data_IF_392824730966
#
_entry.id   IF_392824730966
#
_cell.length_a   1.000
_cell.length_b   1.000
_cell.length_c   1.000
_cell.angle_alpha   90.00
_cell.angle_beta   90.00
_cell.angle_gamma   90.00
#
_symmetry.space_group_name_H-M   'P 1'
#
loop_
_entity.id
_entity.type
_entity.pdbx_description
1 polymer ?
#
# COMPACT_ATOMS: atom_id res chain seq x y z
N UNK A 1 18.30 -6.79 -5.19
CA UNK A 1 18.15 -6.67 -3.82
C UNK A 1 20.01 -7.07 -3.14
N UNK A 2 20.92 -7.70 -3.42
CA UNK A 2 22.20 -7.18 -3.33
C UNK A 2 23.03 -6.06 -3.65
N UNK A 3 22.51 -5.26 -4.30
CA UNK A 3 23.20 -4.01 -4.63
C UNK A 3 22.24 -3.13 -3.19
N UNK A 4 20.91 -3.19 -3.07
CA UNK A 4 20.50 -2.63 -1.82
C UNK A 4 21.44 -2.72 -0.70
N UNK A 5 21.28 -4.04 -0.51
CA UNK A 5 21.94 -4.60 1.15
C UNK A 5 23.62 -4.31 0.82
N UNK A 6 24.22 -3.58 -0.30
CA UNK A 6 25.79 -3.35 -0.06
C UNK A 6 25.75 -1.60 -0.51
N UNK A 7 24.78 -0.97 -0.86
CA UNK A 7 25.20 0.46 -0.77
C UNK A 7 24.13 1.45 -0.30
N UNK A 8 22.78 0.52 0.58
CA UNK A 8 21.39 1.29 1.07
C UNK A 8 21.27 1.49 2.19
N UNK A 9 22.64 0.83 2.83
CA UNK A 9 22.62 1.01 4.57
C UNK A 9 21.91 1.63 5.10
N UNK A 10 21.59 3.12 4.82
CA UNK A 10 20.99 4.45 5.32
C UNK A 10 19.60 3.84 5.33
N UNK A 11 19.32 2.94 4.12
CA UNK A 11 17.76 3.05 4.01
C UNK A 11 17.23 1.40 5.05
N UNK A 12 17.93 0.57 4.78
CA UNK A 12 17.44 -0.81 5.43
C UNK A 12 17.68 -0.84 6.91
N UNK A 13 19.07 -0.25 7.44
CA UNK A 13 19.22 -0.25 8.48
C UNK A 13 19.38 -1.59 9.55
N UNK A 14 19.91 -2.57 8.22
CA UNK A 14 20.41 -3.84 8.60
C UNK A 14 18.92 -4.61 8.73
N UNK A 15 17.63 -4.30 8.13
CA UNK A 15 16.66 -4.95 7.90
C UNK A 15 16.57 -6.63 7.35
N UNK A 16 17.44 -6.37 6.54
CA UNK A 16 17.74 -7.88 5.69
C UNK A 16 17.89 -8.74 6.59
N UNK A 17 18.96 -8.71 7.83
CA UNK A 17 19.34 -9.93 8.46
C UNK A 17 18.61 -9.90 10.17
N UNK A 18 17.26 -9.37 10.22
CA UNK A 18 16.37 -9.53 11.37
C UNK A 18 15.84 -11.20 10.84
N UNK A 19 15.95 -11.98 11.99
CA UNK A 19 15.58 -12.85 12.30
C UNK A 19 14.28 -13.32 11.99
N UNK A 20 13.50 -12.18 11.74
CA UNK A 20 11.63 -12.44 11.10
C UNK A 20 11.99 -12.35 9.94
N UNK A 21 12.77 -11.63 9.22
CA UNK A 21 13.02 -11.12 7.49
C UNK A 21 13.48 -12.34 6.82
N UNK A 22 12.20 -12.51 5.55
CA UNK A 22 12.81 -13.69 4.85
C UNK A 22 12.85 -13.53 3.56
N UNK A 23 13.48 -13.50 2.46
CA UNK A 23 13.79 -12.91 1.08
C UNK A 23 13.50 -13.94 0.11
N UNK A 24 12.89 -13.55 -0.64
CA UNK A 24 12.15 -14.68 -1.93
C UNK A 24 12.39 -14.29 -3.07
N UNK A 25 13.80 -14.48 -3.51
CA UNK A 25 13.89 -13.61 -4.77
C UNK A 25 13.30 -14.84 -5.86
N UNK A 26 11.80 -14.36 -6.41
CA UNK A 26 11.14 -14.75 -7.22
C UNK A 26 10.01 -13.96 -7.96
N UNK A 27 9.37 -14.53 -8.99
CA UNK A 27 8.17 -13.43 -9.68
C UNK A 27 7.24 -13.55 -8.46
N UNK A 28 6.53 -12.08 -8.43
CA UNK A 28 5.36 -11.68 -6.81
C UNK A 28 4.37 -12.21 -7.60
N UNK A 29 3.78 -12.50 -9.01
CA UNK A 29 2.18 -12.73 -9.32
C UNK A 29 2.82 -14.35 -9.01
N UNK A 30 3.62 -15.08 -9.32
CA UNK A 30 3.71 -16.42 -9.06
C UNK A 30 3.40 -16.53 -6.86
N UNK A 31 4.88 -15.85 -6.53
CA UNK A 31 4.24 -16.39 -5.63
C UNK A 31 2.97 -16.10 -4.70
N UNK A 32 2.53 -14.98 -5.16
CA UNK A 32 0.91 -14.92 -4.82
C UNK A 32 0.03 -15.65 -5.56
N UNK A 33 0.33 -16.48 -5.85
CA UNK A 33 -0.91 -17.89 -6.51
C UNK A 33 -0.08 -18.88 -5.85
N UNK A 34 0.78 -19.22 -5.30
CA UNK A 34 1.24 -19.91 -4.24
C UNK A 34 0.84 -20.27 -3.27
N UNK A 35 1.36 -19.02 -2.60
CA UNK A 35 0.71 -18.58 -0.97
C UNK A 35 -0.33 -19.11 -0.64
N UNK A 36 -0.04 -20.07 0.67
CA UNK A 36 -1.39 -20.43 1.32
C UNK A 36 -2.25 -19.18 1.58
N UNK A 37 -3.21 -20.04 1.81
CA UNK A 37 -4.59 -18.75 1.86
C UNK A 37 -4.77 -18.68 3.27
N UNK A 38 -5.37 -17.52 3.59
CA UNK A 38 -5.23 -16.95 5.06
C UNK A 38 -4.47 -17.03 6.12
N UNK A 39 -3.14 -16.40 5.74
CA UNK A 39 -1.77 -16.53 6.05
C UNK A 39 -1.26 -15.08 6.15
N UNK A 40 -1.57 -13.84 5.64
CA UNK A 40 -1.32 -12.76 5.85
C UNK A 40 -2.36 -11.85 6.81
N UNK A 41 -1.56 -11.37 7.52
CA UNK A 41 -2.42 -10.04 8.24
C UNK A 41 -2.39 -8.70 7.59
N UNK A 42 -1.25 -8.18 6.90
CA UNK A 42 -0.99 -7.45 6.13
C UNK A 42 -0.12 -7.67 4.86
N UNK A 43 -0.42 -6.95 3.96
CA UNK A 43 0.13 -7.31 2.61
C UNK A 43 0.32 -5.68 2.18
N UNK A 44 1.95 -5.90 1.74
CA UNK A 44 2.34 -4.11 1.31
C UNK A 44 2.53 -4.44 0.05
N UNK A 45 2.03 -3.66 -1.32
CA UNK A 45 2.49 -3.89 -2.46
C UNK A 45 3.24 -2.49 -3.05
N UNK A 46 4.56 -3.26 -2.98
CA UNK A 46 5.19 -1.76 -3.53
C UNK A 46 6.29 -2.40 -4.29
N UNK A 47 5.28 -1.88 -5.99
CA UNK A 47 5.72 -1.98 -7.05
C UNK A 47 6.30 -0.90 -8.10
N UNK A 48 6.63 -1.35 -9.39
CA UNK A 48 7.32 -0.29 -10.36
C UNK A 48 5.49 0.24 -10.51
N UNK A 49 5.62 1.46 -10.48
CA UNK A 49 4.64 2.36 -11.34
C UNK A 49 3.71 1.88 -12.62
N UNK A 50 2.45 1.76 -12.14
CA UNK A 50 1.57 0.87 -13.39
C UNK A 50 1.80 1.63 -14.35
N UNK A 51 1.78 2.86 -14.79
CA UNK A 51 1.93 3.38 -15.99
C UNK A 51 2.80 3.30 -17.02
N UNK A 52 4.03 2.08 -16.37
CA UNK A 52 5.22 1.27 -17.07
C UNK A 52 4.54 0.45 -17.96
N UNK A 53 5.75 -0.82 -18.11
CA UNK A 53 5.61 -2.02 -18.77
C UNK A 53 4.25 -2.41 -18.57
N UNK A 54 3.67 -3.40 -19.48
CA UNK A 54 2.31 -4.07 -19.64
C UNK A 54 2.38 -4.84 -18.31
N UNK A 55 3.22 -5.38 -18.00
CA UNK A 55 3.32 -6.52 -17.09
C UNK A 55 3.27 -5.92 -15.54
N UNK A 56 3.40 -4.66 -15.16
CA UNK A 56 3.03 -4.08 -14.23
C UNK A 56 1.84 -3.60 -13.94
N UNK A 57 0.85 -3.36 -15.40
CA UNK A 57 -0.12 -3.41 -14.94
C UNK A 57 -1.24 -4.73 -14.38
N UNK A 58 -0.52 -5.80 -14.81
CA UNK A 58 -1.25 -7.26 -15.23
C UNK A 58 -1.02 -7.10 -12.82
N UNK A 59 -0.09 -6.21 -12.25
CA UNK A 59 -0.26 -6.59 -10.94
C UNK A 59 -0.99 -5.39 -10.29
N UNK A 60 -1.95 -4.49 -11.03
CA UNK A 60 -3.21 -3.48 -10.39
C UNK A 60 -4.40 -4.03 -10.91
N UNK A 61 -4.61 -5.34 -11.58
CA UNK A 61 -6.17 -5.76 -11.89
C UNK A 61 -6.94 -6.53 -10.69
N UNK A 62 -8.53 -6.47 -10.94
CA UNK A 62 -9.07 -7.07 -9.77
C UNK A 62 -9.01 -8.35 -9.68
N UNK A 63 -8.13 -9.16 -11.00
CA UNK A 63 -7.76 -10.29 -10.83
C UNK A 63 -7.00 -10.67 -9.81
N UNK A 64 -5.47 -9.81 -10.17
CA UNK A 64 -4.53 -9.99 -8.93
C UNK A 64 -5.14 -9.43 -7.38
N UNK A 65 -5.85 -8.94 -7.50
CA UNK A 65 -5.98 -8.27 -6.15
C UNK A 65 -6.88 -9.02 -5.34
N UNK A 66 -7.55 -9.98 -6.19
CA UNK A 66 -8.49 -11.25 -5.94
C UNK A 66 -7.52 -11.95 -5.10
N UNK A 67 -6.83 -12.49 -5.76
CA UNK A 67 -5.32 -13.29 -5.48
C UNK A 67 -4.72 -13.46 -4.73
N UNK A 68 -4.49 -11.96 -3.81
CA UNK A 68 -4.12 -11.26 -2.95
C UNK A 68 -4.91 -11.39 -1.74
N UNK A 69 -6.16 -11.23 -2.19
CA UNK A 69 -7.27 -10.88 -1.11
C UNK A 69 -7.35 -12.56 -0.34
N UNK A 70 -7.67 -13.30 -1.49
CA UNK A 70 -7.21 -15.37 -0.94
C UNK A 70 -6.04 -15.47 -0.22
N UNK A 71 -4.83 -15.25 -0.27
CA UNK A 71 -3.94 -15.40 0.87
C UNK A 71 -4.01 -14.29 1.82
N UNK A 72 -5.00 -13.36 2.14
CA UNK A 72 -4.67 -12.43 2.95
C UNK A 72 -6.05 -12.80 4.49
N UNK A 73 -5.57 -13.24 5.91
CA UNK A 73 -7.02 -13.22 6.79
C UNK A 73 -7.99 -12.51 6.30
N UNK A 74 -8.73 -12.90 6.96
CA UNK A 74 -10.86 -12.79 6.95
C UNK A 74 -10.69 -10.91 7.42
N UNK A 75 -9.68 -10.44 7.95
CA UNK A 75 -9.43 -9.23 8.35
C UNK A 75 -8.17 -8.57 8.17
N UNK A 76 -7.58 -8.98 7.24
CA UNK A 76 -6.38 -8.52 6.33
C UNK A 76 -6.45 -7.38 5.86
N UNK A 77 -5.24 -6.17 5.79
CA UNK A 77 -5.65 -5.16 4.97
C UNK A 77 -4.39 -5.43 4.29
N UNK A 78 -4.36 -4.69 2.72
CA UNK A 78 -3.89 -4.42 1.88
C UNK A 78 -3.56 -2.67 1.79
N UNK A 79 -2.22 -2.73 1.83
CA UNK A 79 -2.14 -1.33 0.76
C UNK A 79 -0.81 -1.43 -0.04
N UNK A 80 -0.86 -0.36 -0.97
CA UNK A 80 -0.68 -0.58 -2.73
C UNK A 80 -0.41 0.97 -2.36
N UNK A 81 1.34 1.57 -3.21
CA UNK A 81 0.89 2.64 -4.35
C UNK A 81 0.49 2.60 -5.09
N UNK A 82 0.51 3.54 -5.51
CA UNK A 82 -0.77 3.90 -6.65
C UNK A 82 -0.03 4.58 -7.90
N UNK A 83 0.76 5.34 -7.88
CA UNK A 83 1.78 6.45 -8.63
C UNK A 83 1.47 7.82 -8.64
N UNK A 84 0.66 8.73 -9.37
CA UNK A 84 0.62 9.57 -9.65
C UNK A 84 -1.11 10.19 -9.82
N UNK A 85 -2.03 10.72 -8.97
CA UNK A 85 -3.22 10.94 -9.48
C UNK A 85 -3.43 11.94 -10.75
N UNK A 86 -2.34 13.02 -10.24
CA UNK A 86 -2.68 14.34 -11.24
C UNK A 86 -1.76 14.03 -12.43
N UNK A 87 -0.70 12.97 -12.91
CA UNK A 87 -0.26 13.09 -14.04
C UNK A 87 -1.04 11.64 -15.13
N UNK A 88 -1.43 10.91 -13.99
CA UNK A 88 -2.04 10.03 -14.80
C UNK A 88 -3.75 9.46 -13.88
N UNK A 89 -4.24 10.41 -14.31
CA UNK A 89 -5.50 10.74 -13.50
C UNK A 89 -6.25 8.67 -13.81
N UNK A 90 -6.57 8.46 -15.55
CA UNK A 90 -7.20 7.63 -15.58
C UNK A 90 -6.49 6.26 -14.99
N UNK A 91 -5.09 5.95 -15.19
CA UNK A 91 -4.92 4.63 -14.38
C UNK A 91 -4.94 4.41 -13.17
N UNK A 92 -4.85 6.11 -12.12
CA UNK A 92 -5.19 5.70 -10.77
C UNK A 92 -6.84 5.49 -10.04
N UNK A 93 -7.53 6.23 -11.46
CA UNK A 93 -9.10 5.83 -11.16
C UNK A 93 -9.16 4.17 -11.27
N UNK A 94 -8.90 3.68 -12.06
CA UNK A 94 -8.37 2.06 -12.42
C UNK A 94 -8.24 1.49 -11.40
N UNK A 95 -7.16 1.68 -11.28
CA UNK A 95 -6.72 0.96 -9.51
C UNK A 95 -7.48 1.03 -9.20
N UNK A 96 -7.99 2.35 -8.25
CA UNK A 96 -9.28 2.29 -7.15
C UNK A 96 -10.40 1.70 -7.57
N UNK A 97 -10.97 1.47 -9.06
CA UNK A 97 -12.28 0.62 -8.97
C UNK A 97 -11.47 -0.76 -9.36
N UNK A 98 -10.49 -1.51 -9.60
CA UNK A 98 -10.26 -2.75 -9.28
C UNK A 98 -9.90 -3.19 -8.03
N UNK A 99 -9.31 -2.24 -6.74
CA UNK A 99 -9.74 -2.82 -5.79
C UNK A 99 -10.88 -2.64 -5.28
N UNK A 100 -12.60 -1.60 -5.28
CA UNK A 100 -13.68 -1.26 -4.61
C UNK A 100 -14.20 -2.89 -5.52
N UNK A 101 -13.64 -3.71 -6.47
CA UNK A 101 -14.99 -4.59 -6.74
C UNK A 101 -14.14 -5.35 -6.34
N UNK A 102 -12.83 -5.77 -5.21
CA UNK A 102 -12.67 -6.97 -4.75
C UNK A 102 -12.76 -6.94 -3.41
N UNK A 103 -12.63 -5.61 -2.82
CA UNK A 103 -12.81 -5.30 -0.96
C UNK A 103 -13.68 -4.39 -0.52
N UNK A 104 -14.61 -4.67 0.59
CA UNK A 104 -15.45 -3.35 1.33
C UNK A 104 -15.50 -2.83 1.65
N UNK A 105 -14.23 -2.10 1.60
CA UNK A 105 -13.81 -0.84 2.36
C UNK A 105 -12.14 -0.62 1.39
N UNK A 106 -12.48 0.76 1.04
CA UNK A 106 -11.14 1.45 0.12
C UNK A 106 -10.75 3.27 0.56
N UNK A 107 -10.01 3.11 1.09
CA UNK A 107 -9.14 4.64 1.44
C UNK A 107 -8.45 4.74 0.60
N UNK A 108 -8.00 6.11 -0.17
CA UNK A 108 -7.20 6.98 -0.67
C UNK A 108 -6.66 7.93 0.19
N UNK A 109 -5.03 7.83 -0.38
CA UNK A 109 -3.92 8.52 0.40
C UNK A 109 -3.38 9.30 -0.27
N UNK A 110 -2.44 10.18 0.21
CA UNK A 110 -1.19 11.01 -0.60
C UNK A 110 -0.36 11.14 0.47
N UNK A 111 0.97 11.38 0.10
CA UNK A 111 2.39 12.53 0.39
C UNK A 111 2.99 13.14 -0.66
N UNK A 112 3.63 14.22 -0.05
CA UNK A 112 4.10 14.88 -0.84
C UNK A 112 5.61 14.38 -0.46
N UNK A 113 6.18 13.94 -1.95
CA UNK A 113 7.51 12.68 -1.47
C UNK A 113 8.74 14.73 -2.43
N UNK A 114 9.18 14.81 -1.67
CA UNK A 114 10.17 16.37 -1.90
C UNK A 114 11.13 15.84 -3.13
N UNK A 115 11.75 14.33 -3.01
CA UNK A 115 13.04 13.85 -3.67
C UNK A 115 12.12 13.80 -5.12
N UNK A 116 10.79 13.67 -5.04
CA UNK A 116 10.25 13.01 -6.52
C UNK A 116 9.34 14.72 -6.97
N UNK A 117 9.50 15.35 -6.44
CA UNK A 117 8.93 16.29 -6.65
C UNK A 117 7.28 16.69 -7.00
N UNK A 118 6.95 15.81 -6.61
CA UNK A 118 4.91 15.41 -6.95
C UNK A 118 4.47 14.77 -5.62
N UNK A 119 3.27 14.47 -5.24
CA UNK A 119 2.45 14.24 -4.38
C UNK A 119 2.33 12.43 -5.03
N UNK A 120 3.00 11.14 -3.80
CA UNK A 120 2.90 10.20 -4.77
C UNK A 120 1.42 9.58 -3.70
N UNK A 121 0.55 8.77 -4.74
CA UNK A 121 -0.55 8.05 -3.58
C UNK A 121 -1.08 7.10 -3.62
N UNK A 122 -1.83 6.34 -2.78
CA UNK A 122 -1.33 4.67 -2.17
C UNK A 122 -3.09 4.80 -2.13
N UNK A 123 -3.30 3.39 -1.52
CA UNK A 123 -4.64 2.96 -1.78
C UNK A 123 -4.47 1.75 -0.52
N UNK A 124 -5.29 2.28 0.29
CA UNK A 124 -5.48 1.05 1.52
C UNK A 124 -6.64 0.29 1.58
N UNK A 125 -6.77 -0.92 1.75
CA UNK A 125 -8.01 -1.83 1.48
C UNK A 125 -8.07 -2.92 2.39
N UNK A 126 -9.23 -3.26 2.57
CA UNK A 126 -10.09 -4.28 3.80
C UNK A 126 -11.42 -4.39 3.43
N UNK A 127 -11.70 -5.41 4.41
CA UNK A 127 -13.00 -5.92 4.58
C UNK A 127 -13.56 -5.73 5.53
N UNK A 128 -12.96 -5.31 7.02
CA UNK A 128 -13.14 -5.21 7.79
C UNK A 128 -12.54 -3.73 8.58
N UNK A 129 -11.28 -3.13 8.01
CA UNK A 129 -10.77 -2.41 9.26
C UNK A 129 -10.78 -0.42 8.38
N UNK A 130 -11.44 -0.02 8.77
CA UNK A 130 -11.24 1.03 7.87
C UNK A 130 -10.53 2.43 8.84
N UNK A 131 -9.34 2.61 8.52
CA UNK A 131 -8.79 3.81 9.05
C UNK A 131 -8.94 4.52 9.27
N UNK A 132 -9.90 5.49 8.61
CA UNK A 132 -11.01 6.80 8.60
C UNK A 132 -11.69 6.65 10.11
N UNK A 133 -11.84 5.44 10.95
CA UNK A 133 -12.64 5.05 12.25
C UNK A 133 -11.57 5.21 13.76
N UNK A 134 -9.96 5.12 13.25
CA UNK A 134 -9.02 5.75 14.24
C UNK A 134 -9.09 7.31 14.49
N UNK A 135 -9.22 7.68 15.73
CA UNK A 135 -8.66 8.71 16.13
C UNK A 135 -7.47 9.36 16.40
N UNK A 136 -6.64 10.12 16.30
CA UNK A 136 -5.48 10.58 16.54
C UNK A 136 -4.97 10.14 17.79
N UNK A 137 -5.89 10.07 18.73
CA UNK A 137 -5.35 9.21 19.85
C UNK A 137 -5.30 8.00 19.82
N UNK A 138 -6.17 7.19 18.97
CA UNK A 138 -6.03 6.18 19.22
C UNK A 138 -4.54 5.49 18.31
N UNK A 139 -4.46 6.08 16.81
CA UNK A 139 -3.11 6.03 16.88
C UNK A 139 -1.82 6.38 17.34
N UNK A 140 -2.12 7.56 18.16
CA UNK A 140 -0.79 7.42 19.16
C UNK A 140 -0.68 6.85 19.81
N UNK A 141 -2.00 6.10 20.38
CA UNK A 141 -1.66 5.18 22.01
C UNK A 141 -0.96 4.10 21.03
N UNK A 142 -1.76 3.56 20.45
CA UNK A 142 -0.78 2.44 19.03
C UNK A 142 0.76 2.20 19.04
N UNK A 143 1.04 3.31 18.70
CA UNK A 143 2.17 4.14 18.01
C UNK A 143 3.67 3.81 19.68
N UNK A 144 3.00 4.67 20.40
CA UNK A 144 3.66 4.02 21.55
C UNK A 144 3.60 2.58 22.60
N UNK A 145 2.48 2.08 22.49
CA UNK A 145 2.65 1.04 22.74
C UNK A 145 3.22 -0.11 21.95
N UNK A 146 3.67 0.63 20.92
CA UNK A 146 4.68 -0.63 19.91
C UNK A 146 5.97 0.12 19.70
N UNK A 147 6.64 1.14 20.40
CA UNK A 147 7.39 1.21 20.51
C UNK A 147 8.02 2.49 18.84
N UNK A 148 7.35 2.49 18.60
CA UNK A 148 7.17 3.20 16.74
C UNK A 148 7.84 4.42 17.28
N UNK A 149 9.25 4.65 16.04
CA UNK A 149 9.76 5.97 16.41
C UNK A 149 10.09 6.14 15.17
N UNK A 150 9.30 7.12 14.35
CA UNK A 150 9.15 7.56 13.28
C UNK A 150 9.38 9.26 13.16
N UNK A 151 9.53 9.53 11.77
CA UNK A 151 9.50 11.15 11.48
C UNK A 151 8.33 12.25 10.84
N UNK A 152 7.26 10.99 10.10
CA UNK A 152 6.43 12.04 9.95
C UNK A 152 5.08 11.31 10.05
N UNK A 153 4.92 10.40 10.65
CA UNK A 153 3.36 9.76 10.77
C UNK A 153 3.64 9.79 12.23
N UNK A 154 2.22 10.23 12.65
CA UNK A 154 1.48 10.60 13.98
C UNK A 154 0.12 10.83 13.37
N UNK A 155 -1.37 10.74 14.76
CA UNK A 155 -2.46 10.66 14.42
C UNK A 155 -3.01 11.32 14.48
N UNK A 156 -2.39 13.00 14.02
CA UNK A 156 -2.96 14.03 13.26
C UNK A 156 -2.52 13.65 11.73
N UNK A 157 -1.62 13.35 11.75
CA UNK A 157 -1.09 12.93 9.80
C UNK A 157 -1.96 12.06 9.58
N UNK A 158 -2.40 11.11 10.48
CA UNK A 158 -3.49 9.97 9.73
C UNK A 158 -4.33 10.36 9.98
N UNK A 159 -5.10 11.02 9.99
CA UNK A 159 -6.27 11.72 10.02
C UNK A 159 -6.44 12.38 8.89
N UNK A 160 -5.54 13.81 8.60
CA UNK A 160 -5.89 14.13 7.73
C UNK A 160 -5.31 13.26 6.03
N UNK A 161 -4.43 12.41 6.40
CA UNK A 161 -4.26 11.43 4.90
C UNK A 161 -5.74 10.92 4.27
N UNK A 162 -6.63 10.57 5.52
CA UNK A 162 -7.44 9.40 5.22
C UNK A 162 -8.97 10.39 4.97
N UNK A 163 -8.72 11.76 5.42
CA UNK A 163 -10.25 12.81 5.54
C UNK A 163 -10.80 13.04 4.55
N UNK A 164 -9.73 13.29 3.26
CA UNK A 164 -9.87 13.79 1.92
C UNK A 164 -9.69 12.71 0.87
N UNK A 165 -10.80 12.55 -0.03
CA UNK A 165 -10.20 12.07 -1.21
C UNK A 165 -9.18 12.18 -2.12
N UNK A 166 -7.82 11.57 -2.66
CA UNK A 166 -7.31 12.08 -3.84
C UNK A 166 -7.83 12.60 -4.90
N UNK A 167 -8.93 12.39 -5.55
CA UNK A 167 -9.42 12.68 -6.20
C UNK A 167 -10.56 13.53 -6.17
N UNK A 168 -10.73 14.83 -6.19
CA UNK A 168 -12.16 15.31 -6.04
C UNK A 168 -12.90 15.86 -7.59
N UNK A 169 -14.39 15.91 -7.90
CA UNK A 169 -14.83 16.40 -8.84
C UNK A 169 -15.19 14.83 -9.40
N UNK A 170 -16.66 15.10 -10.04
CA UNK A 170 -17.26 13.84 -11.05
C UNK A 170 -16.66 13.86 -12.38
N UNK A 171 -16.40 12.77 -13.13
CA UNK A 171 -16.32 12.13 -14.37
C UNK A 171 -17.81 13.14 -15.47
N UNK A 172 -17.19 13.80 -16.33
CA UNK A 172 -17.91 14.33 -17.27
C UNK A 172 -18.11 12.89 -17.74
N UNK A 173 -19.83 12.71 -17.81
CA UNK A 173 -20.52 11.42 -18.20
C UNK A 173 -20.08 11.42 -20.07
#
# INVERSE_FOLDING_TARGET
VELAKKYLGVMHRGSFNDPRAKILIMDGLKYVEEAPQDYYDVVISDLTDPYGPEISRLLYTAEFYSRVRRLMRSDGILVTQAGNSFFFPKVYEEIVSNLREVFRIVREYWTWIPSFGYACNYVIASDKHDPLLLTPEDVERVLRSRGVVNKYYDGNQHYVMFRNKVLTGRKET
#
